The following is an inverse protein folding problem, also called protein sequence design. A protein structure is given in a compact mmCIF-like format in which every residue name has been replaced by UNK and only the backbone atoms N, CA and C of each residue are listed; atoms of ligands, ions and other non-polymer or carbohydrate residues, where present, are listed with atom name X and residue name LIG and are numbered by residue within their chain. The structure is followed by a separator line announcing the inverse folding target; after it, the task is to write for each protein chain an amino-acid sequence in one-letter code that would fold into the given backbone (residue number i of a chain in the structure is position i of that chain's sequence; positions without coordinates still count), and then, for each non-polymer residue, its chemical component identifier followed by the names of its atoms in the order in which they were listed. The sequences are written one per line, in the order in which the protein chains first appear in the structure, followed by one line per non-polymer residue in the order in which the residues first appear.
data_IF_850795826431
#
_entry.id   IF_850795826431
#
_cell.length_a   1.000
_cell.length_b   1.000
_cell.length_c   1.000
_cell.angle_alpha   90.00
_cell.angle_beta   90.00
_cell.angle_gamma   90.00
#
_symmetry.space_group_name_H-M   'P 1'
#
loop_
_entity.id
_entity.type
_entity.pdbx_description
1 polymer ?
#
# COMPACT_ATOMS: atom_id res chain seq x y z
N UNK A 1 -4.01 -12.54 -12.65
CA UNK A 1 -3.31 -11.26 -12.17
C UNK A 1 -4.32 -10.50 -12.08
N UNK A 2 -4.63 -9.98 -10.63
CA UNK A 2 -6.10 -10.11 -9.90
C UNK A 2 -5.83 -8.70 -8.78
N UNK A 3 -5.19 -7.75 -9.01
CA UNK A 3 -5.28 -6.23 -8.20
C UNK A 3 -6.35 -5.39 -8.99
N UNK A 4 -7.46 -4.94 -8.36
CA UNK A 4 -8.63 -4.12 -9.01
C UNK A 4 -8.18 -2.82 -9.11
N UNK A 5 -7.63 -2.95 -7.61
CA UNK A 5 -7.67 -1.36 -6.65
C UNK A 5 -6.68 0.13 -7.72
N UNK A 6 -5.17 -0.90 -7.78
CA UNK A 6 -4.63 0.02 -8.39
C UNK A 6 -4.70 0.63 -9.73
N UNK A 7 -5.35 -0.68 -10.67
CA UNK A 7 -5.67 0.31 -12.18
C UNK A 7 -6.84 1.04 -11.80
N UNK A 8 -7.78 0.50 -11.10
CA UNK A 8 -8.77 1.40 -11.01
C UNK A 8 -9.24 2.94 -10.50
N UNK A 9 -8.12 3.28 -9.61
CA UNK A 9 -7.43 4.37 -8.74
C UNK A 9 -6.87 5.19 -10.13
N UNK A 10 -5.67 4.74 -10.56
CA UNK A 10 -5.42 4.89 -11.80
C UNK A 10 -6.46 5.86 -13.08
N UNK A 11 -7.24 4.86 -13.29
CA UNK A 11 -8.12 5.17 -14.50
C UNK A 11 -9.11 6.39 -13.81
N UNK A 12 -9.67 6.46 -12.68
CA UNK A 12 -10.36 7.23 -11.76
C UNK A 12 -9.58 8.66 -12.23
N UNK A 13 -8.11 8.29 -11.78
CA UNK A 13 -7.45 9.57 -11.64
C UNK A 13 -6.69 10.34 -13.24
N UNK A 14 -6.51 9.53 -13.78
CA UNK A 14 -6.68 10.02 -15.20
C UNK A 14 -8.08 10.27 -15.80
N UNK A 15 -8.96 9.93 -15.52
CA UNK A 15 -10.35 10.32 -16.02
C UNK A 15 -10.31 12.37 -15.30
N UNK A 16 -9.92 12.16 -14.35
CA UNK A 16 -10.09 13.84 -13.54
C UNK A 16 -8.98 14.50 -14.41
N UNK A 17 -8.38 13.98 -15.05
CA UNK A 17 -7.22 15.18 -15.84
C UNK A 17 -5.70 14.77 -15.10
N UNK A 18 -5.34 13.58 -14.79
CA UNK A 18 -4.24 13.47 -13.90
C UNK A 18 -2.70 12.28 -14.82
N UNK A 19 -1.62 13.05 -15.22
CA UNK A 19 -1.09 12.27 -16.03
C UNK A 19 -0.69 11.31 -15.28
N UNK A 20 0.14 10.08 -15.81
CA UNK A 20 0.60 8.80 -14.75
C UNK A 20 1.68 9.33 -14.35
N UNK A 21 2.70 9.84 -15.13
CA UNK A 21 3.68 10.60 -15.00
C UNK A 21 4.03 11.43 -13.96
N UNK A 22 2.59 11.66 -13.42
CA UNK A 22 2.57 12.70 -11.58
C UNK A 22 1.96 12.53 -10.38
N UNK A 23 1.99 10.78 -11.02
CA UNK A 23 1.46 10.17 -10.08
C UNK A 23 2.65 9.52 -9.47
N UNK A 24 2.93 9.34 -7.96
CA UNK A 24 3.35 8.53 -6.80
C UNK A 24 2.62 7.65 -5.88
N UNK A 25 3.47 6.86 -5.60
CA UNK A 25 2.75 5.52 -4.68
C UNK A 25 3.46 5.60 -3.20
N UNK A 26 2.82 5.53 -2.07
CA UNK A 26 2.96 5.51 -0.60
C UNK A 26 2.33 3.97 -0.13
N UNK A 27 2.69 2.51 0.17
CA UNK A 27 1.87 1.91 0.39
C UNK A 27 2.12 1.84 2.18
N UNK A 28 1.33 1.45 2.84
CA UNK A 28 1.60 0.44 4.25
C UNK A 28 0.46 -0.65 4.30
N UNK A 29 0.97 -1.31 5.08
CA UNK A 29 -0.13 -2.59 5.44
C UNK A 29 0.41 -4.25 5.15
N UNK A 30 -0.29 -5.15 4.70
CA UNK A 30 0.21 -6.52 5.30
C UNK A 30 0.76 -7.59 6.29
N UNK A 31 0.36 -7.25 7.49
CA UNK A 31 0.69 -7.29 8.40
C UNK A 31 -0.11 -8.64 8.88
N UNK A 32 0.79 -9.88 9.07
CA UNK A 32 0.30 -11.13 9.83
C UNK A 32 0.31 -10.65 11.34
N UNK A 33 -0.77 -10.49 11.27
CA UNK A 33 -1.69 -10.77 12.98
C UNK A 33 -1.65 -11.57 13.64
N UNK A 34 -1.88 -12.99 12.72
CA UNK A 34 -2.30 -14.18 13.29
C UNK A 34 -0.87 -15.04 13.67
N UNK A 35 0.16 -14.63 13.68
CA UNK A 35 1.61 -15.59 13.35
C UNK A 35 1.72 -16.85 14.47
N UNK A 36 1.41 -16.51 15.49
CA UNK A 36 1.43 -16.86 16.74
C UNK A 36 -0.07 -18.37 16.96
N UNK A 37 -0.81 -18.28 16.07
CA UNK A 37 -1.82 -19.60 16.11
C UNK A 37 -1.60 -20.44 15.40
N UNK A 38 -0.63 -20.75 15.32
CA UNK A 38 0.23 -22.65 14.48
C UNK A 38 -0.96 -22.65 13.23
N UNK A 39 -1.66 -21.90 12.99
CA UNK A 39 -2.67 -21.65 11.67
C UNK A 39 -1.45 -21.24 10.64
N UNK A 40 -1.34 -22.08 9.48
CA UNK A 40 -0.90 -21.72 8.54
C UNK A 40 -1.28 -20.95 7.46
N UNK A 41 -1.54 -19.75 8.29
CA UNK A 41 -2.44 -18.55 7.75
C UNK A 41 -1.41 -18.28 6.50
N UNK A 42 -1.90 -18.92 4.61
CA UNK A 42 -1.65 -18.02 3.39
C UNK A 42 -1.01 -16.90 3.43
N UNK A 43 0.10 -16.43 3.90
CA UNK A 43 0.64 -15.05 3.91
C UNK A 43 -0.34 -13.95 3.12
N UNK A 44 -1.06 -13.59 3.19
CA UNK A 44 -2.38 -12.49 2.63
C UNK A 44 -2.02 -11.36 2.50
N UNK A 45 -1.34 -10.73 3.65
CA UNK A 45 -0.33 -9.51 3.88
C UNK A 45 1.02 -9.95 2.72
N UNK A 46 1.44 -10.08 2.69
CA UNK A 46 2.74 -10.52 1.67
C UNK A 46 2.60 -10.33 0.06
N UNK A 47 1.39 -11.74 -0.08
CA UNK A 47 0.75 -11.59 -1.84
C UNK A 47 0.10 -10.34 -1.95
N UNK A 48 -0.86 -9.71 -1.40
CA UNK A 48 -1.27 -8.28 -1.48
C UNK A 48 0.16 -7.14 -1.44
N UNK A 49 0.98 -7.18 -0.73
CA UNK A 49 2.25 -6.40 -1.10
C UNK A 49 2.75 -6.78 -2.82
N UNK A 50 3.02 -7.98 -2.88
CA UNK A 50 3.73 -8.43 -4.04
C UNK A 50 2.82 -7.61 -5.44
N UNK A 51 1.42 -7.93 -5.15
CA UNK A 51 0.70 -8.08 -6.45
C UNK A 51 0.40 -6.16 -6.55
N UNK A 52 0.47 -5.28 -5.66
CA UNK A 52 0.49 -3.74 -5.90
C UNK A 52 1.63 -3.68 -5.98
N UNK A 53 2.82 -3.95 -5.74
CA UNK A 53 4.04 -3.79 -6.56
C UNK A 53 3.85 -3.97 -8.07
N UNK A 54 3.85 -5.05 -7.87
CA UNK A 54 3.51 -5.00 -9.64
C UNK A 54 2.63 -4.39 -10.46
N UNK A 55 1.54 -4.32 -10.05
CA UNK A 55 0.78 -3.23 -10.14
C UNK A 55 1.02 -1.99 -10.88
N UNK A 56 1.89 -1.22 -9.85
CA UNK A 56 2.26 -0.06 -9.84
C UNK A 56 3.62 0.17 -10.80
N UNK A 57 4.35 -1.00 -10.75
CA UNK A 57 5.14 -1.39 -11.92
C UNK A 57 4.93 -1.42 -13.36
N UNK A 58 3.26 -2.09 -13.59
CA UNK A 58 3.04 -2.31 -14.64
C UNK A 58 2.18 -0.55 -14.91
N UNK A 59 2.15 0.19 -13.84
CA UNK A 59 1.80 1.27 -14.80
C UNK A 59 2.73 2.61 -14.55
N UNK A 60 3.79 2.25 -14.36
CA UNK A 60 4.70 3.25 -15.02
C UNK A 60 5.07 3.69 -13.45
N UNK A 61 4.27 3.70 -12.08
CA UNK A 61 3.72 4.50 -10.76
C UNK A 61 5.28 4.02 -9.62
N UNK A 62 6.20 5.16 -9.55
CA UNK A 62 7.23 5.29 -8.66
C UNK A 62 6.64 4.98 -7.37
N UNK A 63 7.12 4.26 -6.58
CA UNK A 63 7.00 3.56 -4.64
C UNK A 63 7.85 4.63 -4.30
N UNK A 64 7.22 5.56 -3.61
CA UNK A 64 8.47 6.60 -3.29
C UNK A 64 8.92 6.51 -1.56
N UNK A 65 7.58 5.82 -1.09
CA UNK A 65 7.81 5.06 0.58
C UNK A 65 7.08 4.27 0.65
N UNK A 66 7.34 3.08 2.11
CA UNK A 66 6.57 1.81 2.34
C UNK A 66 6.28 1.85 3.99
N UNK A 67 5.83 1.21 4.29
CA UNK A 67 5.38 0.82 5.90
C UNK A 67 4.70 -1.01 5.90
N UNK A 68 5.43 -1.87 5.28
CA UNK A 68 4.37 -3.29 4.70
C UNK A 68 5.16 -4.16 5.81
N UNK A 69 4.51 -5.03 5.77
CA UNK A 69 4.80 -6.64 6.92
C UNK A 69 4.56 -6.53 8.29
N UNK A 70 5.26 -7.15 9.00
CA UNK A 70 5.24 -7.01 10.19
C UNK A 70 4.07 -8.16 11.11
N UNK A 71 3.72 -7.85 12.42
CA UNK A 71 3.14 -8.75 13.25
C UNK A 71 1.86 -8.04 13.77
N UNK A 72 2.28 -6.72 13.88
CA UNK A 72 0.85 -5.82 14.46
C UNK A 72 0.24 -5.29 13.75
N UNK A 73 -0.99 -4.61 13.79
CA UNK A 73 -2.00 -3.42 13.40
C UNK A 73 -1.43 -2.21 12.82
N UNK A 74 -1.53 -1.70 12.02
CA UNK A 74 -1.13 -0.05 11.93
C UNK A 74 -2.58 1.04 11.28
N UNK A 75 -2.70 2.04 11.70
CA UNK A 75 -3.66 2.89 11.28
C UNK A 75 -2.91 4.05 9.94
N UNK A 76 -3.84 4.16 9.62
CA UNK A 76 -2.89 4.68 8.38
C UNK A 76 -4.20 6.15 8.05
N UNK A 77 -2.97 7.27 8.38
CA UNK A 77 -3.53 8.64 7.37
C UNK A 77 -3.31 9.42 6.30
N UNK A 78 -4.17 9.53 5.22
CA UNK A 78 -3.24 9.89 4.26
C UNK A 78 -3.73 11.66 3.86
N UNK A 79 -3.00 12.30 4.23
CA UNK A 79 -3.00 14.05 3.35
C UNK A 79 -2.92 14.14 2.32
N UNK A 80 -4.25 13.96 1.42
CA UNK A 80 -4.03 14.07 -0.37
C UNK A 80 -3.58 15.19 -0.94
N UNK A 81 -3.53 16.45 -0.08
CA UNK A 81 -2.93 17.85 0.21
C UNK A 81 -1.63 17.80 -0.54
N UNK A 82 -1.12 17.42 0.81
CA UNK A 82 0.26 17.19 0.87
C UNK A 82 1.41 15.90 0.85
N UNK A 83 0.67 15.43 0.81
CA UNK A 83 1.19 13.77 0.30
C UNK A 83 1.92 12.64 1.12
N UNK A 84 1.64 13.44 2.80
CA UNK A 84 2.34 13.10 4.12
C UNK A 84 1.07 11.63 4.34
N UNK A 85 1.87 10.74 4.53
CA UNK A 85 1.44 9.49 5.05
C UNK A 85 1.86 9.29 6.73
N UNK A 86 0.82 9.02 7.79
CA UNK A 86 1.41 8.95 8.66
C UNK A 86 0.81 7.35 9.21
N UNK A 87 1.57 6.89 9.56
CA UNK A 87 1.44 5.78 10.16
C UNK A 87 1.66 5.51 11.43
N UNK A 88 0.69 4.71 12.23
CA UNK A 88 0.66 4.50 13.55
C UNK A 88 0.40 2.98 13.96
N UNK A 89 1.17 2.27 14.31
CA UNK A 89 1.57 0.84 14.76
C UNK A 89 1.74 1.12 16.34
N UNK A 90 1.89 -0.24 16.66
CA UNK A 90 2.01 -0.90 18.57
C UNK A 90 3.95 -0.24 18.52
N UNK A 91 4.59 0.17 17.48
CA UNK A 91 6.21 0.65 17.66
C UNK A 91 6.28 1.86 17.73
N UNK A 92 5.25 2.30 17.68
CA UNK A 92 5.05 4.19 17.43
C UNK A 92 4.51 4.69 16.26
N UNK A 93 4.87 6.18 15.79
CA UNK A 93 4.75 6.60 14.89
C UNK A 93 5.57 6.90 13.83
N UNK A 94 5.26 6.59 12.41
CA UNK A 94 6.24 6.98 11.28
C UNK A 94 5.20 7.83 9.94
N UNK A 95 6.14 8.67 9.91
CA UNK A 95 5.56 9.68 8.89
C UNK A 95 6.68 8.99 7.98
N UNK A 96 5.87 8.99 6.33
CA UNK A 96 6.22 8.83 4.62
C UNK A 96 5.95 9.40 4.23
#
# INVERSE_FOLDING_TARGET
MRTLAVPALVESLQKMGCEKTDLVAKIAGGANMFYDQKIHTVNVGSRNVEAVKKSLAYHDIPLVASDVGGIHGRRVSFNVFTGIMVVKSFNGEKIL
#
